data_IF_984901970587
#
_entry.id   IF_984901970587
#
_cell.length_a   1.000
_cell.length_b   1.000
_cell.length_c   1.000
_cell.angle_alpha   90.00
_cell.angle_beta   90.00
_cell.angle_gamma   90.00
#
_symmetry.space_group_name_H-M   'P 1'
#
loop_
_entity.id
_entity.type
_entity.pdbx_description
1 polymer ?
#
# COMPACT_ATOMS: atom_id res chain seq x y z
N UNK A 1 20.59 24.52 -5.17
CA UNK A 1 19.78 23.44 -5.57
C UNK A 1 20.03 22.34 -4.85
N UNK A 2 19.41 22.01 -4.41
CA UNK A 2 19.43 21.07 -3.85
C UNK A 2 19.43 19.78 -4.22
N UNK A 3 20.71 18.51 -5.34
CA UNK A 3 20.31 17.47 -5.64
C UNK A 3 19.56 16.74 -5.00
N UNK A 4 18.22 16.48 -5.78
CA UNK A 4 17.39 15.91 -5.74
C UNK A 4 17.67 14.35 -5.86
N UNK A 5 18.40 13.35 -4.21
CA UNK A 5 18.86 12.18 -4.95
C UNK A 5 17.93 10.90 -4.73
N UNK A 6 18.05 10.27 -5.34
CA UNK A 6 17.30 8.52 -5.29
C UNK A 6 17.34 8.12 -4.42
N UNK A 7 16.39 7.12 -3.24
CA UNK A 7 16.28 6.45 -2.35
C UNK A 7 17.86 5.48 -2.81
N UNK A 8 18.63 5.05 -1.47
CA UNK A 8 19.69 3.66 -1.75
C UNK A 8 19.92 3.31 -0.12
N UNK A 9 20.73 2.35 -0.25
CA UNK A 9 21.08 1.49 1.00
C UNK A 9 22.60 2.58 1.34
N UNK A 10 23.12 2.51 2.68
CA UNK A 10 23.82 3.09 3.13
C UNK A 10 25.06 2.18 2.87
N UNK A 11 25.06 0.88 2.22
CA UNK A 11 26.23 0.01 1.85
C UNK A 11 25.57 -1.45 1.18
N UNK A 12 26.24 -1.80 0.34
CA UNK A 12 25.82 -3.15 -0.14
C UNK A 12 25.75 -4.06 1.00
N UNK A 13 26.21 -3.91 2.28
CA UNK A 13 26.34 -5.07 3.17
C UNK A 13 24.82 -4.89 3.94
N UNK A 14 24.72 -3.72 4.02
CA UNK A 14 23.37 -3.26 4.59
C UNK A 14 22.21 -3.61 3.62
N UNK A 15 22.47 -3.60 2.39
CA UNK A 15 21.02 -3.77 1.09
C UNK A 15 21.30 -5.43 1.58
N UNK A 16 22.22 -6.23 1.65
CA UNK A 16 22.19 -7.79 1.53
C UNK A 16 21.67 -8.05 2.85
N UNK A 17 21.67 -7.98 4.03
CA UNK A 17 20.98 -7.93 5.54
C UNK A 17 19.88 -7.70 5.22
N UNK A 18 18.80 -6.80 4.16
CA UNK A 18 17.93 -6.21 4.51
C UNK A 18 16.76 -7.23 3.43
N UNK A 19 17.92 -7.61 2.26
CA UNK A 19 17.00 -8.35 1.59
C UNK A 19 17.23 -10.07 1.83
N UNK A 20 18.18 -10.22 2.34
CA UNK A 20 17.78 -11.85 3.35
C UNK A 20 16.46 -11.50 4.75
N UNK A 21 15.98 -10.46 5.13
CA UNK A 21 15.19 -10.26 5.76
C UNK A 21 13.71 -10.71 4.98
N UNK A 22 14.15 -9.93 4.18
CA UNK A 22 12.67 -9.49 3.53
C UNK A 22 12.59 -10.50 2.55
N UNK A 23 13.28 -11.50 2.02
CA UNK A 23 13.02 -12.79 1.65
C UNK A 23 12.01 -13.95 2.61
N UNK A 24 13.10 -13.60 3.91
CA UNK A 24 12.45 -14.38 4.89
C UNK A 24 10.91 -14.26 5.01
N UNK A 25 10.31 -12.94 5.42
CA UNK A 25 9.29 -11.98 4.96
C UNK A 25 8.26 -12.50 4.16
N UNK A 26 8.71 -12.37 2.76
CA UNK A 26 7.95 -13.09 1.76
C UNK A 26 7.72 -14.84 1.77
N UNK A 27 8.27 -15.43 2.59
CA UNK A 27 8.45 -16.33 2.73
C UNK A 27 6.41 -17.24 3.65
N UNK A 28 6.33 -15.99 4.31
CA UNK A 28 4.85 -16.20 4.33
C UNK A 28 3.73 -16.08 3.54
N UNK A 29 3.99 -15.80 2.19
CA UNK A 29 3.13 -16.14 0.94
C UNK A 29 3.05 -17.39 0.83
N UNK A 30 2.03 -17.53 0.11
CA UNK A 30 1.79 -19.35 -0.40
C UNK A 30 2.64 -19.00 -1.13
N UNK A 31 2.94 -20.43 -2.02
CA UNK A 31 3.38 -20.83 -3.10
C UNK A 31 2.47 -21.62 -3.90
N UNK A 32 2.91 -21.90 -5.07
CA UNK A 32 4.23 -21.25 -6.08
C UNK A 32 3.75 -19.65 -6.49
N UNK A 33 4.85 -18.75 -6.52
CA UNK A 33 4.40 -17.43 -6.72
C UNK A 33 5.36 -16.99 -8.07
N UNK A 34 5.57 -16.32 -8.34
CA UNK A 34 6.64 -15.60 -9.06
C UNK A 34 6.83 -14.04 -8.92
N UNK A 35 8.56 -14.02 -9.67
CA UNK A 35 9.00 -12.49 -9.23
C UNK A 35 9.44 -12.04 -10.54
N UNK A 36 9.43 -10.96 -11.07
CA UNK A 36 9.28 -10.04 -12.17
C UNK A 36 9.92 -8.86 -11.78
N UNK A 37 10.85 -8.28 -12.85
CA UNK A 37 11.18 -7.15 -12.95
C UNK A 37 10.76 -6.46 -14.18
N UNK A 38 10.67 -4.86 -14.26
CA UNK A 38 9.92 -3.92 -15.24
C UNK A 38 10.69 -2.44 -14.98
N UNK A 39 11.41 -2.40 -16.24
CA UNK A 39 11.96 -1.50 -16.44
C UNK A 39 10.87 -0.65 -16.35
N UNK A 40 11.09 1.08 -16.07
CA UNK A 40 10.24 2.05 -15.99
C UNK A 40 11.80 3.35 -16.62
N UNK A 41 11.21 4.25 -17.01
CA UNK A 41 11.76 5.48 -17.06
C UNK A 41 12.28 6.11 -15.42
N UNK A 42 11.84 5.83 -14.68
CA UNK A 42 12.20 5.81 -12.86
C UNK A 42 13.02 5.41 -12.49
N UNK A 43 13.27 4.01 -13.19
CA UNK A 43 14.22 2.87 -12.53
C UNK A 43 13.06 1.16 -12.81
N UNK A 44 14.12 0.18 -11.99
CA UNK A 44 13.76 -1.20 -12.28
C UNK A 44 12.53 -1.39 -11.00
N UNK A 45 11.06 -1.76 -11.58
CA UNK A 45 10.28 -2.06 -10.05
C UNK A 45 10.23 -3.25 -10.18
N UNK A 46 10.07 -4.24 -8.85
CA UNK A 46 9.90 -5.75 -8.91
C UNK A 46 8.83 -5.95 -8.67
N UNK A 47 8.03 -6.36 -8.70
CA UNK A 47 6.79 -7.29 -8.64
C UNK A 47 6.33 -8.60 -8.48
N UNK A 48 6.24 -9.04 -7.21
CA UNK A 48 5.59 -10.69 -6.87
C UNK A 48 3.61 -10.71 -7.91
N UNK A 49 3.98 -12.06 -8.27
CA UNK A 49 2.77 -12.53 -8.64
C UNK A 49 2.62 -13.54 -7.93
N UNK A 50 0.75 -13.95 -7.77
CA UNK A 50 0.59 -15.09 -7.33
C UNK A 50 -0.92 -15.04 -7.59
N UNK A 51 -1.33 -16.70 -7.95
CA UNK A 51 -3.35 -16.78 -8.37
C UNK A 51 -2.71 -17.00 -10.11
N UNK A 52 -3.77 -16.84 -10.25
CA UNK A 52 -4.30 -17.75 -12.19
C UNK A 52 -3.17 -16.63 -12.73
N UNK A 53 -3.26 -17.20 -14.18
CA UNK A 53 -2.35 -16.25 -15.60
C UNK A 53 -3.44 -15.39 -15.77
N UNK A 54 -4.91 -15.57 -15.80
CA UNK A 54 -5.94 -14.98 -16.48
C UNK A 54 -6.79 -14.35 -15.91
N UNK A 55 -7.39 -13.19 -15.89
CA UNK A 55 -8.95 -12.72 -14.97
C UNK A 55 -8.15 -10.91 -15.05
N UNK A 56 -9.21 -10.62 -14.78
CA UNK A 56 -8.77 -9.13 -14.40
C UNK A 56 -7.99 -8.90 -13.11
N UNK A 57 -6.78 -8.07 -13.09
CA UNK A 57 -5.72 -8.09 -12.05
C UNK A 57 -6.34 -7.35 -11.20
N UNK A 58 -5.45 -7.90 -10.01
CA UNK A 58 -5.61 -7.18 -8.68
C UNK A 58 -4.04 -6.47 -8.37
N UNK A 59 -3.63 -5.26 -8.14
CA UNK A 59 -2.23 -4.81 -7.84
C UNK A 59 -2.19 -3.77 -6.47
N UNK A 60 -1.78 -4.67 -5.99
CA UNK A 60 -1.41 -4.37 -4.21
C UNK A 60 -0.30 -3.60 -4.21
N UNK A 61 -0.41 -2.17 -3.56
CA UNK A 61 0.52 -1.39 -3.25
C UNK A 61 0.52 -0.91 -1.72
N UNK A 62 1.66 -1.02 -1.32
CA UNK A 62 2.07 -1.16 0.34
C UNK A 62 1.69 0.13 1.04
N UNK A 63 2.28 0.50 2.03
CA UNK A 63 2.53 1.53 3.01
C UNK A 63 3.78 2.37 3.19
N UNK A 64 4.35 3.23 3.19
CA UNK A 64 5.50 4.16 3.85
C UNK A 64 6.29 3.10 4.22
N UNK A 65 7.76 2.93 3.95
CA UNK A 65 8.26 1.96 4.44
C UNK A 65 7.91 0.32 4.80
N UNK A 66 7.22 0.08 4.05
CA UNK A 66 6.21 -1.09 3.79
C UNK A 66 7.51 -2.39 3.04
N UNK A 67 6.41 -3.39 2.22
CA UNK A 67 7.02 -4.15 1.38
C UNK A 67 5.74 -5.16 0.71
N UNK A 68 5.56 -5.78 -0.18
CA UNK A 68 4.67 -6.66 -0.45
C UNK A 68 4.22 -7.72 0.51
N UNK A 69 5.26 -7.95 1.20
CA UNK A 69 4.83 -9.30 2.16
C UNK A 69 4.57 -8.78 3.05
N UNK A 70 3.63 -7.96 3.34
CA UNK A 70 2.64 -6.65 4.33
C UNK A 70 1.06 -7.34 4.13
N UNK A 71 1.01 -7.67 2.36
CA UNK A 71 0.00 -8.18 1.97
C UNK A 71 -0.83 -9.75 1.91
N UNK A 72 0.44 -10.81 2.77
CA UNK A 72 -0.13 -11.96 3.28
C UNK A 72 -0.92 -12.24 3.84
N UNK A 73 -1.49 -11.67 4.66
CA UNK A 73 -3.21 -12.58 4.73
C UNK A 73 -4.27 -12.32 3.82
N UNK A 74 -3.57 -11.20 2.70
CA UNK A 74 -4.89 -11.18 1.73
C UNK A 74 -4.64 -12.31 0.42
N UNK A 75 -3.29 -12.63 0.23
CA UNK A 75 -2.33 -13.16 -0.88
C UNK A 75 -3.21 -14.24 -1.58
N UNK A 76 -4.09 -15.26 -0.45
CA UNK A 76 -4.37 -16.63 -0.83
C UNK A 76 -5.81 -16.11 -1.07
N UNK A 77 -6.32 -15.55 -0.43
CA UNK A 77 -7.97 -15.29 -0.48
C UNK A 77 -8.10 -14.55 -2.05
N UNK A 78 -7.30 -13.40 -2.33
CA UNK A 78 -7.41 -12.65 -3.60
C UNK A 78 -6.90 -13.22 -5.10
N UNK A 79 -6.01 -14.09 -4.44
CA UNK A 79 -5.22 -15.31 -5.80
C UNK A 79 -5.79 -16.32 -5.94
N UNK A 80 -6.94 -16.91 -5.19
CA UNK A 80 -7.74 -17.74 -5.63
C UNK A 80 -8.98 -17.49 -7.06
N UNK A 81 -8.86 -16.07 -7.33
CA UNK A 81 -9.97 -16.23 -8.63
C UNK A 81 -9.20 -14.89 -9.29
N UNK A 82 -8.08 -14.31 -8.80
CA UNK A 82 -7.74 -13.18 -9.39
C UNK A 82 -6.11 -13.14 -9.73
N UNK A 83 -5.20 -12.98 -10.81
CA UNK A 83 -4.12 -12.42 -10.77
C UNK A 83 -3.83 -11.33 -9.72
N UNK A 84 -2.65 -11.43 -8.76
CA UNK A 84 -2.27 -11.03 -7.90
C UNK A 84 -1.08 -10.29 -8.17
N UNK A 85 -1.02 -9.44 -8.31
CA UNK A 85 0.38 -8.43 -8.16
C UNK A 85 0.71 -7.30 -6.83
N UNK A 86 1.77 -8.13 -6.30
CA UNK A 86 2.38 -6.78 -5.64
C UNK A 86 3.55 -6.07 -5.52
N UNK A 87 3.59 -4.61 -5.51
CA UNK A 87 4.95 -4.14 -6.20
C UNK A 87 5.19 -3.58 -4.86
N UNK A 88 6.59 -3.64 -5.77
CA UNK A 88 8.32 -2.70 -4.61
C UNK A 88 7.81 -1.32 -4.65
N UNK A 89 7.67 -0.40 -4.05
CA UNK A 89 7.54 0.83 -4.73
C UNK A 89 9.06 1.33 -5.12
N UNK A 90 9.33 1.90 -5.95
CA UNK A 90 10.74 2.72 -5.94
C UNK A 90 11.71 3.69 -5.00
N UNK A 91 10.59 4.09 -4.23
CA UNK A 91 11.37 4.52 -3.13
C UNK A 91 10.87 4.89 -1.91
N UNK A 92 10.85 3.24 -1.58
CA UNK A 92 10.78 2.78 -0.29
C UNK A 92 12.05 1.68 -0.29
N UNK A 93 12.54 1.12 0.64
CA UNK A 93 13.50 -0.21 0.57
C UNK A 93 13.06 -1.27 -0.14
N UNK A 94 13.58 -1.85 -1.03
CA UNK A 94 12.64 -3.09 -1.35
C UNK A 94 14.11 -3.78 -2.30
N UNK A 95 13.30 -4.50 -3.73
CA UNK A 95 13.99 -5.22 -4.72
C UNK A 95 13.96 -3.78 -5.69
N UNK A 96 13.24 -3.37 -5.97
CA UNK A 96 13.10 -2.08 -6.56
C UNK A 96 14.77 -1.42 -6.76
N UNK A 97 14.75 -0.88 -7.97
CA UNK A 97 15.77 -0.05 -7.91
C UNK A 97 15.37 0.98 -8.65
N UNK A 98 15.66 2.68 -7.73
CA UNK A 98 15.38 3.73 -8.23
C UNK A 98 16.64 4.80 -8.91
N UNK A 99 16.05 5.07 -10.15
CA UNK A 99 17.01 5.99 -10.96
C UNK A 99 16.67 7.39 -11.08
N UNK A 100 15.39 7.44 -11.22
CA UNK A 100 14.84 8.91 -11.33
C UNK A 100 13.62 9.13 -10.29
N UNK A 101 13.67 10.56 -9.68
CA UNK A 101 13.11 10.95 -8.22
C UNK A 101 11.59 11.31 -9.30
N UNK A 102 10.64 10.59 -8.64
CA UNK A 102 9.11 10.64 -8.66
C UNK A 102 8.63 12.17 -7.77
N UNK A 103 8.96 13.47 -8.29
CA UNK A 103 8.82 14.55 -7.54
C UNK A 103 7.40 14.66 -7.26
N UNK A 104 6.74 14.57 -8.26
CA UNK A 104 4.96 14.68 -8.21
C UNK A 104 3.97 13.54 -8.42
N UNK A 105 2.83 14.46 -8.48
CA UNK A 105 1.66 13.67 -8.89
C UNK A 105 1.79 12.73 -9.95
N UNK A 106 2.07 13.94 -11.24
CA UNK A 106 2.10 12.98 -12.44
C UNK A 106 2.91 12.13 -12.45
N UNK A 107 4.43 12.46 -12.26
CA UNK A 107 5.48 11.40 -12.22
C UNK A 107 5.24 10.36 -11.18
N UNK A 108 4.53 10.38 -10.12
CA UNK A 108 4.31 9.37 -9.60
C UNK A 108 3.11 8.06 -10.18
N UNK A 109 1.92 8.90 -10.85
CA UNK A 109 1.13 8.13 -11.91
C UNK A 109 1.95 7.77 -13.29
N UNK A 110 3.05 8.65 -14.04
CA UNK A 110 3.69 7.50 -15.05
C UNK A 110 4.31 6.37 -14.56
N UNK A 111 5.40 6.36 -13.79
CA UNK A 111 6.08 4.82 -13.30
C UNK A 111 5.23 3.87 -13.47
N UNK A 112 3.85 4.54 -12.48
CA UNK A 112 3.16 3.35 -12.20
C UNK A 112 1.96 2.76 -13.37
N UNK A 113 1.79 3.54 -14.44
CA UNK A 113 1.38 3.18 -15.50
C UNK A 113 2.34 2.82 -16.30
N UNK A 114 3.53 3.10 -16.10
CA UNK A 114 4.71 2.25 -17.26
C UNK A 114 4.81 0.53 -16.40
N UNK A 115 5.00 0.41 -15.19
CA UNK A 115 4.84 -0.81 -14.29
C UNK A 115 3.87 -1.79 -15.05
N UNK A 116 2.15 -0.79 -15.15
CA UNK A 116 1.11 -1.46 -15.84
C UNK A 116 1.27 -2.36 -17.22
N UNK A 117 1.90 -1.06 -18.17
CA UNK A 117 2.01 -1.14 -19.37
C UNK A 117 2.88 -2.33 -19.54
N UNK A 118 4.31 -2.51 -19.05
CA UNK A 118 4.91 -3.43 -18.54
C UNK A 118 5.02 -4.61 -18.86
N UNK A 119 3.66 -5.00 -17.58
CA UNK A 119 3.79 -6.16 -17.00
C UNK A 119 2.43 -6.50 -17.87
N UNK A 120 1.87 -5.73 -19.26
CA UNK A 120 0.61 -5.90 -20.33
C UNK A 120 -0.92 -6.05 -19.24
N UNK A 121 -0.85 -5.69 -18.59
CA UNK A 121 -2.36 -5.31 -17.19
C UNK A 121 -3.26 -4.35 -17.66
N UNK A 122 -4.36 -4.59 -18.42
CA UNK A 122 -5.57 -3.56 -18.17
C UNK A 122 -7.00 -3.96 -17.04
N UNK A 123 -7.40 -3.51 -17.02
CA UNK A 123 -9.12 -3.24 -16.34
C UNK A 123 -8.38 -4.20 -14.61
N UNK A 124 -7.84 -2.98 -14.25
CA UNK A 124 -6.95 -3.33 -12.89
C UNK A 124 -7.96 -2.57 -11.65
N UNK A 125 -7.96 -3.75 -10.97
CA UNK A 125 -8.48 -3.10 -9.31
C UNK A 125 -7.20 -3.13 -8.48
N UNK A 126 -7.21 -1.54 -8.34
CA UNK A 126 -5.64 -1.14 -7.99
C UNK A 126 -6.23 -0.94 -5.93
N UNK A 127 -5.27 -1.41 -4.87
CA UNK A 127 -5.69 -1.41 -4.35
C UNK A 127 -3.88 -0.98 -3.24
N UNK A 128 -4.67 -0.23 -1.98
CA UNK A 128 -3.78 0.47 -1.26
C UNK A 128 -3.63 0.76 -0.27
N UNK A 129 -2.34 0.51 0.35
CA UNK A 129 -2.91 1.18 2.21
C UNK A 129 -1.69 2.36 2.13
N UNK A 130 -2.37 3.10 2.97
CA UNK A 130 -1.65 4.31 4.02
C UNK A 130 -1.16 5.30 2.36
N UNK A 131 0.07 5.20 2.14
CA UNK A 131 1.06 5.30 1.21
C UNK A 131 0.56 5.24 -0.32
N UNK A 132 0.23 3.33 -0.15
CA UNK A 132 0.00 2.84 -0.97
C UNK A 132 -1.71 3.26 -1.92
N UNK A 133 -2.37 3.71 -1.19
CA UNK A 133 -3.65 4.29 -0.89
C UNK A 133 -3.63 5.53 -1.62
N UNK A 134 -2.54 6.03 -1.25
CA UNK A 134 -2.27 8.03 -1.50
C UNK A 134 -1.65 7.36 -2.93
N UNK A 135 -0.93 6.78 -3.32
CA UNK A 135 -0.62 6.12 -4.60
C UNK A 135 -1.58 5.73 -5.68
N UNK A 136 -3.20 5.18 -5.19
CA UNK A 136 -4.28 4.34 -5.69
C UNK A 136 -4.90 5.40 -6.31
N UNK A 137 -4.97 6.75 -5.05
CA UNK A 137 -6.27 8.05 -5.60
C UNK A 137 -5.74 8.64 -6.76
N UNK A 138 -4.11 8.50 -6.66
CA UNK A 138 -3.39 9.47 -7.31
C UNK A 138 -3.57 9.12 -8.89
N UNK A 139 -2.90 7.62 -9.08
CA UNK A 139 -3.47 7.19 -10.11
C UNK A 139 -5.30 7.02 -10.60
N UNK A 140 -6.14 7.06 -9.96
CA UNK A 140 -7.19 7.36 -10.62
C UNK A 140 -7.43 8.77 -11.14
N UNK A 141 -6.91 9.77 -10.55
CA UNK A 141 -6.85 11.27 -10.56
C UNK A 141 -5.96 11.76 -11.84
N UNK A 142 -4.55 10.82 -12.54
CA UNK A 142 -4.08 11.19 -13.03
C UNK A 142 -3.89 10.51 -14.27
N UNK A 143 -3.80 9.23 -14.14
CA UNK A 143 -3.88 7.95 -15.52
C UNK A 143 -4.66 6.78 -15.45
N UNK A 144 -5.96 7.17 -15.15
CA UNK A 144 -6.83 6.05 -14.97
C UNK A 144 -7.05 5.01 -15.53
N UNK A 145 -6.98 5.42 -16.99
CA UNK A 145 -7.07 4.04 -18.40
C UNK A 145 -7.12 2.62 -18.23
N UNK A 146 -5.98 2.74 -17.02
CA UNK A 146 -5.85 1.00 -16.98
C UNK A 146 -6.77 0.33 -16.12
N UNK A 147 -7.64 1.20 -15.07
CA UNK A 147 -8.06 1.15 -13.93
C UNK A 147 -9.25 0.71 -14.29
N UNK A 148 -10.07 -0.54 -13.63
CA UNK A 148 -11.37 -0.77 -13.75
C UNK A 148 -11.81 -0.89 -12.32
N UNK A 149 -11.07 -0.54 -11.17
CA UNK A 149 -11.51 0.32 -9.84
C UNK A 149 -11.13 0.16 -9.29
N UNK A 150 -10.63 1.11 -7.95
CA UNK A 150 -9.94 1.49 -7.03
C UNK A 150 -10.47 1.29 -5.11
N UNK A 151 -9.51 0.74 -4.83
CA UNK A 151 -10.11 0.62 -3.28
C UNK A 151 -8.69 1.49 -2.06
N UNK A 152 -8.78 2.49 -1.99
CA UNK A 152 -7.55 3.02 -0.76
C UNK A 152 -8.06 2.47 0.67
N UNK A 153 -7.07 1.91 1.37
CA UNK A 153 -7.69 1.81 3.01
C UNK A 153 -6.63 2.62 3.56
N UNK A 154 -7.05 3.22 4.59
CA UNK A 154 -6.27 4.10 5.32
C UNK A 154 -5.54 5.14 4.41
N UNK A 155 -6.21 5.77 3.43
CA UNK A 155 -5.16 6.48 2.84
C UNK A 155 -4.57 7.56 3.13
N UNK A 156 -2.90 7.72 2.76
CA UNK A 156 -2.82 9.05 2.97
C UNK A 156 -3.61 9.98 1.74
N UNK A 157 -2.77 11.76 2.09
CA UNK A 157 -3.80 12.55 1.43
C UNK A 157 -5.19 12.84 1.44
N UNK A 158 -6.15 12.01 1.66
CA UNK A 158 -7.34 12.91 2.12
C UNK A 158 -7.38 14.03 3.43
N UNK A 159 -6.36 13.74 4.25
CA UNK A 159 -5.97 14.97 5.25
C UNK A 159 -4.53 14.97 5.61
N UNK A 160 -4.55 16.25 6.18
CA UNK A 160 -3.15 16.08 6.78
C UNK A 160 -2.58 15.54 7.56
N UNK A 161 -1.42 14.95 7.93
CA UNK A 161 -1.03 13.98 8.80
C UNK A 161 -0.94 14.71 10.03
N UNK A 162 -1.56 13.56 11.03
CA UNK A 162 -1.37 15.00 12.79
C UNK A 162 -0.82 14.48 13.19
N UNK A 163 -0.35 15.47 13.81
CA UNK A 163 0.85 14.98 15.01
C UNK A 163 0.79 14.01 15.94
N UNK A 164 -0.48 13.55 16.07
CA UNK A 164 -0.72 11.87 16.65
C UNK A 164 -0.24 10.99 16.20
N UNK A 165 -0.37 11.22 14.95
CA UNK A 165 0.30 9.51 13.86
C UNK A 165 1.87 9.74 14.32
N UNK A 166 3.08 10.41 14.54
CA UNK A 166 4.02 9.96 14.65
C UNK A 166 4.45 10.24 16.25
N UNK A 167 3.40 10.74 17.04
CA UNK A 167 3.54 10.01 18.40
C UNK A 167 3.27 8.44 18.17
N UNK A 168 2.03 8.38 17.73
CA UNK A 168 1.63 6.21 17.45
C UNK A 168 2.75 5.49 17.08
N UNK A 169 4.02 6.50 16.11
CA UNK A 169 4.35 5.70 15.53
C UNK A 169 5.62 5.33 16.76
N UNK A 170 6.44 6.51 17.03
CA UNK A 170 7.05 6.68 18.04
C UNK A 170 6.78 5.70 19.29
N UNK A 171 5.55 5.63 19.88
CA UNK A 171 4.74 4.42 21.39
C UNK A 171 4.68 2.84 20.46
N UNK A 172 4.88 3.03 18.91
CA UNK A 172 5.24 1.38 18.31
C UNK A 172 6.44 1.29 18.43
N UNK A 173 7.32 2.06 17.92
CA UNK A 173 9.14 1.72 18.45
C UNK A 173 9.24 1.12 19.98
N UNK A 174 8.64 2.03 20.79
CA UNK A 174 8.90 1.68 22.04
C UNK A 174 8.45 0.24 22.68
N UNK A 175 6.66 0.09 22.11
CA UNK A 175 6.54 -0.92 22.46
C UNK A 175 7.29 -2.40 21.75
N UNK A 176 8.04 -2.12 20.88
CA UNK A 176 8.68 -3.32 20.42
C UNK A 176 10.15 -3.60 21.60
N UNK A 177 10.36 -2.76 22.39
CA UNK A 177 11.29 -3.03 23.72
C UNK A 177 10.55 -3.64 24.81
N UNK A 178 9.26 -3.91 24.52
CA UNK A 178 8.47 -5.04 25.55
C UNK A 178 8.20 -6.20 25.05
N UNK A 179 8.62 -6.89 26.59
CA UNK A 179 9.00 -8.44 26.25
C UNK A 179 7.71 -9.02 25.15
N UNK A 180 8.47 -10.15 24.53
CA UNK A 180 7.31 -10.56 23.60
C UNK A 180 6.14 -11.01 23.61
N UNK A 181 5.77 -11.62 24.61
CA UNK A 181 4.81 -11.91 25.25
C UNK A 181 3.66 -11.43 25.55
N UNK A 182 4.27 -10.09 25.94
CA UNK A 182 3.17 -8.68 26.17
C UNK A 182 2.82 -7.74 25.03
N UNK A 183 3.61 -8.34 23.48
CA UNK A 183 3.49 -7.15 22.68
C UNK A 183 2.26 -7.58 21.90
N UNK A 184 1.36 -8.68 22.04
CA UNK A 184 0.04 -8.47 20.90
C UNK A 184 -1.26 -8.00 21.82
N UNK A 185 -0.69 -7.83 23.17
CA UNK A 185 -2.15 -6.77 24.14
C UNK A 185 -1.70 -5.66 24.08
N UNK A 186 -0.52 -5.50 23.97
CA UNK A 186 -0.05 -4.02 23.46
C UNK A 186 -0.38 -3.20 22.39
N UNK A 187 -0.05 -4.12 21.10
CA UNK A 187 -0.64 -4.07 19.82
C UNK A 187 -2.08 -3.94 19.21
N UNK A 188 -3.07 -4.78 20.51
CA UNK A 188 -4.30 -4.52 20.13
C UNK A 188 -4.82 -3.28 21.00
N UNK A 189 -3.86 -2.94 22.16
CA UNK A 189 -4.56 -1.50 23.24
C UNK A 189 -3.70 -0.55 22.41
N UNK A 190 -3.15 -0.30 21.59
CA UNK A 190 -2.19 0.92 20.49
C UNK A 190 -3.08 1.25 19.19
N UNK A 191 -3.62 0.03 18.47
CA UNK A 191 -3.91 -0.38 17.62
C UNK A 191 -3.05 -0.02 16.46
N UNK A 192 -1.81 -0.92 16.55
CA UNK A 192 -0.18 -1.45 16.44
C UNK A 192 -0.16 -2.42 15.37
N UNK A 193 -0.85 -2.82 14.62
CA UNK A 193 -0.43 -4.87 14.20
C UNK A 193 0.86 -4.74 14.00
N UNK A 194 2.03 -4.02 14.02
CA UNK A 194 3.66 -4.22 13.95
C UNK A 194 3.66 -4.86 15.00
N UNK A 195 3.10 -4.65 16.19
CA UNK A 195 3.03 -5.11 17.84
C UNK A 195 2.61 -6.50 18.22
N UNK A 196 1.92 -7.07 16.67
CA UNK A 196 1.80 -8.30 16.53
C UNK A 196 2.01 -8.76 15.84
N UNK A 197 2.67 -8.74 14.53
CA UNK A 197 2.81 -9.36 13.47
C UNK A 197 3.95 -10.51 13.61
N UNK A 198 4.36 -11.41 12.62
CA UNK A 198 5.58 -12.64 12.64
C UNK A 198 6.82 -11.43 12.84
N UNK A 199 7.89 -12.03 13.70
CA UNK A 199 9.09 -11.21 13.31
C UNK A 199 10.02 -11.23 12.34
N UNK A 200 9.21 -12.08 10.79
CA UNK A 200 9.85 -12.13 9.72
C UNK A 200 9.31 -10.14 8.97
N UNK A 201 7.96 -10.06 9.34
CA UNK A 201 7.70 -8.75 8.96
C UNK A 201 8.18 -7.51 9.96
N UNK A 202 8.68 -7.99 10.82
CA UNK A 202 9.07 -6.61 11.48
C UNK A 202 10.98 -6.36 11.03
N UNK A 203 11.42 -7.62 11.18
CA UNK A 203 12.73 -7.31 10.41
C UNK A 203 13.01 -6.67 9.30
N UNK A 204 12.59 -6.78 8.11
CA UNK A 204 12.94 -5.87 7.10
C UNK A 204 12.55 -4.59 7.25
N UNK A 205 10.96 -3.75 8.03
CA UNK A 205 10.86 -2.59 8.42
C UNK A 205 11.92 -2.04 9.20
N UNK A 206 12.37 -2.84 10.26
CA UNK A 206 13.57 -2.34 11.42
C UNK A 206 15.03 -2.03 10.09
N UNK A 207 15.53 -3.24 9.33
CA UNK A 207 16.53 -2.93 8.62
C UNK A 207 16.44 -1.40 8.03
N UNK A 208 15.74 -1.38 6.92
CA UNK A 208 14.88 -0.54 6.10
C UNK A 208 15.32 0.93 6.93
N UNK A 209 15.09 0.78 8.25
CA UNK A 209 14.53 2.31 8.62
C UNK A 209 16.26 2.57 9.17
N UNK A 210 16.58 2.05 9.72
CA UNK A 210 18.27 1.98 10.06
C UNK A 210 19.24 2.13 8.86
N UNK A 211 18.93 1.32 7.78
CA UNK A 211 20.02 1.06 6.89
C UNK A 211 19.55 1.72 5.35
N UNK A 212 18.48 2.61 4.75
CA UNK A 212 18.41 3.11 3.37
C UNK A 212 17.71 4.73 4.20
N UNK A 213 18.40 5.45 3.03
CA UNK A 213 17.95 6.89 2.58
C UNK A 213 17.29 7.00 1.70
N UNK A 214 16.02 7.00 1.91
CA UNK A 214 15.01 7.46 0.97
C UNK A 214 15.12 8.89 0.50
N UNK A 215 14.61 8.77 -0.42
CA UNK A 215 14.59 10.11 -1.80
C UNK A 215 13.81 11.61 -1.02
N UNK A 216 14.95 12.54 -1.57
CA UNK A 216 14.09 13.61 -0.88
C UNK A 216 12.93 13.95 -1.50
N UNK A 217 11.43 13.14 -1.78
CA UNK A 217 10.36 13.43 -2.33
C UNK A 217 9.64 14.28 -1.38
N UNK A 218 8.94 15.09 -1.85
CA UNK A 218 7.87 15.52 -0.84
C UNK A 218 6.73 14.55 -0.11
N UNK A 219 5.71 14.54 0.56
CA UNK A 219 5.54 13.53 1.62
C UNK A 219 4.24 13.79 0.54
N UNK A 220 3.10 12.94 0.65
CA UNK A 220 2.09 12.60 0.20
C UNK A 220 1.38 13.71 0.41
N UNK A 221 0.87 14.59 -0.75
CA UNK A 221 0.19 15.69 -0.70
C UNK A 221 -1.26 15.45 -0.25
N UNK A 222 -2.09 16.62 0.26
CA UNK A 222 -3.50 16.88 0.31
C UNK A 222 -4.16 16.55 -0.82
N UNK A 223 -4.59 16.20 -1.36
CA UNK A 223 -5.57 15.85 -2.75
C UNK A 223 -7.00 17.11 -2.11
N UNK A 224 -6.96 18.31 -3.32
CA UNK A 224 -7.86 18.80 -3.51
C UNK A 224 -9.15 18.44 -3.97
N UNK A 225 -10.40 19.06 -3.59
CA UNK A 225 -11.68 18.66 -3.21
C UNK A 225 -12.09 18.37 -4.79
N UNK A 226 -11.40 19.15 -5.79
CA UNK A 226 -11.84 19.35 -7.47
C UNK A 226 -11.23 18.02 -8.26
N UNK A 227 -9.73 17.51 -7.56
CA UNK A 227 -8.90 16.12 -7.64
C UNK A 227 -10.08 14.93 -7.21
N UNK A 228 -10.29 15.00 -6.43
CA UNK A 228 -11.10 13.69 -5.49
C UNK A 228 -12.72 13.50 -6.11
N UNK A 229 -13.23 14.36 -6.54
CA UNK A 229 -14.12 14.99 -7.37
C UNK A 229 -13.99 14.57 -8.46
N UNK A 230 -13.21 14.62 -9.17
CA UNK A 230 -12.64 13.97 -10.71
C UNK A 230 -12.55 12.71 -11.03
N UNK A 231 -12.47 11.98 -9.62
CA UNK A 231 -12.85 10.29 -10.21
C UNK A 231 -13.88 9.94 -10.33
N UNK A 232 -14.04 8.78 -11.29
CA UNK A 232 -14.96 8.34 -12.12
C UNK A 232 -15.12 7.10 -11.90
N UNK A 233 -13.93 6.43 -11.53
CA UNK A 233 -14.17 4.59 -11.06
C UNK A 233 -14.49 4.18 -10.10
N UNK A 234 -15.12 3.04 -10.06
CA UNK A 234 -15.94 2.18 -9.01
C UNK A 234 -14.91 2.47 -7.59
N UNK A 235 -15.24 3.20 -6.45
CA UNK A 235 -14.28 3.10 -5.43
C UNK A 235 -14.72 2.73 -4.19
N UNK A 236 -14.02 2.27 -3.30
CA UNK A 236 -14.06 1.59 -1.95
C UNK A 236 -13.30 2.19 -1.13
N UNK A 237 -13.76 2.76 -0.26
CA UNK A 237 -12.56 3.45 0.79
C UNK A 237 -12.67 2.62 1.99
N UNK A 238 -11.91 1.79 2.43
CA UNK A 238 -11.83 1.54 3.60
C UNK A 238 -10.71 2.02 4.75
N UNK A 239 -11.60 2.39 6.40
CA UNK A 239 -11.02 3.59 7.39
C UNK A 239 -11.19 2.42 8.17
N UNK A 240 -9.83 2.66 9.25
CA UNK A 240 -9.97 1.99 10.42
C UNK A 240 -10.23 3.11 11.47
N UNK A 241 -11.29 2.09 12.14
CA UNK A 241 -12.16 3.23 12.95
C UNK A 241 -10.67 3.66 14.46
N UNK A 242 -9.78 3.03 14.67
CA UNK A 242 -9.21 3.74 15.46
C UNK A 242 -7.62 4.16 14.62
N UNK A 243 -7.94 4.12 13.34
CA UNK A 243 -6.63 5.13 12.61
C UNK A 243 -6.10 6.33 13.73
N UNK A 244 -4.52 6.27 13.62
CA UNK A 244 -4.05 7.34 14.22
C UNK A 244 -3.64 8.13 13.17
N UNK A 245 -3.82 8.14 11.42
CA UNK A 245 -3.73 8.89 10.20
C UNK A 245 -4.74 9.71 10.08
N UNK A 246 -5.77 8.77 10.21
CA UNK A 246 -7.03 9.79 9.82
C UNK A 246 -7.90 9.78 11.00
N UNK A 247 -8.96 11.32 10.55
CA UNK A 247 -10.30 11.18 11.48
C UNK A 247 -11.01 10.57 10.88
N UNK A 248 -11.65 8.87 10.79
CA UNK A 248 -11.99 8.53 9.77
C UNK A 248 -13.56 8.34 10.01
N UNK A 249 -14.54 9.37 10.44
CA UNK A 249 -15.66 9.92 10.37
C UNK A 249 -15.39 11.15 9.24
N UNK A 250 -14.72 12.33 9.89
CA UNK A 250 -14.46 13.27 8.78
C UNK A 250 -14.30 12.92 7.35
N UNK A 251 -13.15 12.14 7.03
CA UNK A 251 -12.81 11.22 5.98
C UNK A 251 -13.83 10.65 5.57
N UNK A 252 -14.93 9.84 5.97
CA UNK A 252 -15.74 8.83 5.65
C UNK A 252 -16.80 10.09 5.09
N UNK A 253 -17.17 11.42 5.50
CA UNK A 253 -18.03 12.23 5.01
C UNK A 253 -17.13 13.30 3.91
N UNK A 254 -16.28 13.44 4.11
CA UNK A 254 -15.29 14.53 2.96
C UNK A 254 -16.07 12.84 1.58
N UNK A 255 -15.15 11.74 1.65
CA UNK A 255 -15.03 11.16 0.40
C UNK A 255 -16.34 10.73 -0.24
N UNK A 256 -17.68 10.88 0.71
CA UNK A 256 -18.65 10.60 0.22
C UNK A 256 -19.38 11.47 -0.34
N UNK A 257 -19.17 12.92 0.08
CA UNK A 257 -19.39 14.01 -0.95
C UNK A 257 -18.86 14.40 -2.20
N UNK A 258 -17.19 13.78 -1.99
CA UNK A 258 -16.72 14.39 -3.42
C UNK A 258 -16.46 13.17 -4.55
N UNK A 259 -16.46 11.68 -3.77
CA UNK A 259 -16.37 10.93 -5.33
C UNK A 259 -17.63 10.40 -5.68
N UNK A 260 -18.02 10.42 -6.70
CA UNK A 260 -19.45 10.33 -7.10
C UNK A 260 -19.40 8.27 -6.97
N UNK A 261 -20.67 7.67 -6.46
CA UNK A 261 -20.86 6.60 -6.33
C UNK A 261 -19.86 5.81 -5.25
N UNK A 262 -19.43 6.37 -4.33
CA UNK A 262 -18.19 5.96 -3.57
C UNK A 262 -19.00 4.29 -2.38
N UNK A 263 -18.24 3.83 -2.25
CA UNK A 263 -18.71 2.71 -1.68
C UNK A 263 -17.27 3.09 -0.17
N UNK A 264 -18.06 3.60 1.38
CA UNK A 264 -17.11 3.63 2.12
C UNK A 264 -17.66 3.63 3.38
N UNK A 265 -16.48 2.64 4.24
CA UNK A 265 -16.98 2.13 5.37
C UNK A 265 -15.27 2.44 6.26
N UNK A 266 -15.96 2.33 7.72
CA UNK A 266 -15.52 2.59 8.86
C UNK A 266 -14.99 1.19 9.55
N UNK A 267 -14.06 0.50 9.40
CA UNK A 267 -13.93 -1.24 9.75
C UNK A 267 -13.54 -1.09 11.26
N UNK A 268 -14.81 -1.81 12.09
CA UNK A 268 -14.58 -1.59 13.65
C UNK A 268 -13.39 -2.45 13.96
N UNK A 269 -12.54 -2.42 15.15
CA UNK A 269 -11.62 -3.04 16.02
C UNK A 269 -10.74 -2.99 15.16
N UNK A 270 -10.39 -1.91 14.19
CA UNK A 270 -9.35 -2.01 13.36
C UNK A 270 -8.59 -0.51 13.50
N UNK A 271 -7.26 -0.29 13.77
CA UNK A 271 -6.01 1.13 13.34
C UNK A 271 -5.97 1.10 11.90
N UNK A 272 -4.69 1.97 11.62
CA UNK A 272 -4.20 2.42 10.29
C UNK A 272 -3.34 0.75 9.90
N UNK A 273 -3.62 -0.10 9.76
CA UNK A 273 -3.06 -1.38 9.85
C UNK A 273 -4.27 -2.67 9.52
N UNK A 274 -5.62 -2.08 8.85
CA UNK A 274 -6.04 -2.88 8.48
C UNK A 274 -6.25 -4.21 7.75
N UNK A 275 -5.68 -3.96 7.21
CA UNK A 275 -5.46 -5.33 6.32
C UNK A 275 -4.87 -6.54 7.49
N UNK A 276 -3.93 -5.98 8.08
CA UNK A 276 -3.55 -6.99 9.11
C UNK A 276 -3.97 -7.52 10.06
N UNK A 277 -4.96 -6.23 10.88
CA UNK A 277 -5.48 -6.46 12.19
C UNK A 277 -7.06 -7.32 11.93
N UNK A 278 -7.63 -7.03 10.39
CA UNK A 278 -9.07 -7.91 10.60
C UNK A 278 -8.99 -8.13 8.72
N UNK A 279 -7.81 -9.11 8.65
CA UNK A 279 -7.74 -9.52 7.45
C UNK A 279 -8.95 -10.32 6.65
N UNK A 280 -9.54 -10.62 7.48
CA UNK A 280 -10.81 -11.71 7.29
C UNK A 280 -11.97 -10.68 6.24
N UNK A 281 -12.52 -9.77 7.08
CA UNK A 281 -12.99 -8.57 6.91
C UNK A 281 -12.54 -7.79 5.40
N UNK A 282 -11.18 -7.46 5.58
CA UNK A 282 -10.92 -6.98 4.48
C UNK A 282 -11.15 -7.56 3.19
N UNK A 283 -10.87 -8.60 3.29
CA UNK A 283 -10.50 -9.57 1.61
C UNK A 283 -12.32 -9.70 1.33
N UNK A 284 -13.00 -9.85 2.71
CA UNK A 284 -14.60 -10.49 2.07
C UNK A 284 -15.10 -9.03 1.23
N UNK A 285 -14.46 -7.57 2.03
CA UNK A 285 -15.36 -6.42 1.50
C UNK A 285 -14.69 -6.37 -0.04
N UNK A 286 -13.17 -6.60 -0.35
CA UNK A 286 -12.24 -6.40 -1.31
C UNK A 286 -12.66 -7.15 -2.58
N UNK A 287 -13.27 -8.39 -2.18
CA UNK A 287 -13.80 -9.39 -3.22
C UNK A 287 -15.34 -9.57 -3.77
N UNK A 288 -16.16 -8.83 -2.71
CA UNK A 288 -17.48 -8.10 -2.85
C UNK A 288 -17.43 -7.03 -3.87
N UNK A 289 -16.60 -6.32 -2.89
CA UNK A 289 -16.46 -4.85 -4.25
C UNK A 289 -15.49 -4.94 -5.53
N UNK A 290 -14.96 -5.67 -5.98
CA UNK A 290 -14.34 -6.05 -7.12
C UNK A 290 -15.78 -6.71 -7.90
N UNK A 291 -16.56 -7.76 -7.38
CA UNK A 291 -17.11 -8.52 -8.05
C UNK A 291 -18.49 -7.93 -8.43
N UNK A 292 -18.84 -6.77 -7.61
CA UNK A 292 -20.06 -5.77 -7.99
C UNK A 292 -19.38 -4.96 -9.07
N UNK A 293 -18.15 -4.61 -9.46
CA UNK A 293 -17.97 -3.54 -10.22
C UNK A 293 -17.89 -3.87 -11.69
N UNK A 294 -17.50 -5.39 -11.38
CA UNK A 294 -17.70 -5.90 -13.04
C UNK A 294 -18.90 -5.90 -13.64
N UNK A 295 -20.14 -5.83 -12.95
CA UNK A 295 -21.52 -6.16 -13.32
C UNK A 295 -21.89 -4.81 -13.43
N UNK A 296 -21.73 -3.98 -13.16
CA UNK A 296 -21.74 -2.58 -13.68
C UNK A 296 -21.73 -2.21 -14.71
N UNK A 297 -20.54 -2.58 -15.06
CA UNK A 297 -20.17 -1.91 -16.71
C UNK A 297 -20.34 -3.17 -17.73
N UNK A 298 -21.03 -4.20 -17.44
CA UNK A 298 -21.81 -5.04 -18.86
C UNK A 298 -23.22 -4.24 -19.21
N UNK A 299 -23.77 -3.52 -17.76
CA UNK A 299 -25.31 -2.88 -18.21
C UNK A 299 -25.19 -1.47 -19.12
#
# INVERSE_FOLDING_TARGET
>A
MTRTSVGHFVSEKARTKFLEAYDRAMELWPAPRRELDVETSYGTVHVHHYGPETGEPIVLLHGHAGHPSNWYPQIAALGEHHPVYAIDTLDDPGRSVQRAVAAGSEENAAWLGEVFAGLGLDRIHLVGLSYGGWLTLNQAIHAPERLASIAPMDPGGIEKVPARFYAHMIGGLFGMLAPRPLRPALGRLLANPALSSPPEMIAPLMLGMRSYKPNTRPAARPFTDEELSSIRLPTLVLLGRRSALLRPRHVLQRVTALIPGVQAEIVQRAGHGLNLERPELVNEHLLQFITSSRQGTRS
#
